data_IF_495193520087
#
_entry.id   IF_495193520087
#
_cell.length_a   1.000
_cell.length_b   1.000
_cell.length_c   1.000
_cell.angle_alpha   90.00
_cell.angle_beta   90.00
_cell.angle_gamma   90.00
#
_symmetry.space_group_name_H-M   'P 1'
#
loop_
_entity.id
_entity.type
_entity.pdbx_description
1 polymer ?
#
# COMPACT_ATOMS: atom_id res chain seq x y z
N UNK A 1 -6.88 2.31 24.72
CA UNK A 1 -8.49 2.30 24.56
C UNK A 1 -8.38 1.59 23.60
N UNK A 2 -8.82 0.27 22.78
CA UNK A 2 -8.59 -0.80 22.14
C UNK A 2 -9.67 -0.41 20.80
N UNK A 3 -9.08 -0.31 19.46
CA UNK A 3 -10.01 -0.90 18.46
C UNK A 3 -9.56 -2.00 17.86
N UNK A 4 -9.61 -3.25 18.11
CA UNK A 4 -9.70 -4.35 17.42
C UNK A 4 -11.43 -4.64 16.99
N UNK A 5 -10.90 -3.70 15.67
CA UNK A 5 -12.34 -3.70 14.64
C UNK A 5 -12.85 -4.77 14.56
N UNK A 6 -14.40 -4.89 14.80
CA UNK A 6 -15.35 -6.29 14.35
C UNK A 6 -14.85 -6.41 13.11
N UNK A 7 -14.85 -8.02 13.22
CA UNK A 7 -14.29 -9.13 11.95
C UNK A 7 -15.41 -8.37 10.83
N UNK A 8 -15.00 -7.28 10.04
CA UNK A 8 -15.22 -6.87 9.00
C UNK A 8 -16.02 -8.13 7.98
N UNK A 9 -17.20 -7.82 7.45
CA UNK A 9 -17.78 -9.25 6.21
C UNK A 9 -16.25 -8.69 5.18
N UNK A 10 -16.73 -10.28 4.42
CA UNK A 10 -15.68 -10.57 3.69
C UNK A 10 -16.20 -9.65 2.28
N UNK A 11 -15.63 -8.92 1.86
CA UNK A 11 -15.60 -8.12 -0.02
C UNK A 11 -16.34 -9.32 -0.99
N UNK A 12 -17.40 -8.66 -1.53
CA UNK A 12 -17.73 -9.64 -2.63
C UNK A 12 -16.48 -9.97 -3.67
N UNK A 13 -15.68 -9.06 -3.87
CA UNK A 13 -14.34 -9.60 -4.86
C UNK A 13 -13.15 -8.50 -4.17
N UNK A 14 -12.63 -9.42 -4.24
CA UNK A 14 -10.61 -9.32 -4.27
C UNK A 14 -10.40 -9.15 -5.35
N UNK A 15 -9.88 -7.79 -5.83
CA UNK A 15 -9.18 -7.19 -6.74
C UNK A 15 -7.78 -6.52 -6.74
N UNK A 16 -6.79 -7.86 -7.60
CA UNK A 16 -4.95 -7.51 -7.26
C UNK A 16 -4.74 -6.32 -7.97
N UNK A 17 -3.67 -5.72 -7.92
CA UNK A 17 -2.97 -4.71 -8.87
C UNK A 17 -2.00 -5.41 -9.23
N UNK A 18 -1.89 -6.04 -10.50
CA UNK A 18 -1.48 -6.32 -11.73
C UNK A 18 -1.82 -7.78 -12.37
N UNK A 19 -1.06 -8.78 -12.58
CA UNK A 19 -1.10 -9.55 -13.82
C UNK A 19 -1.31 -10.74 -12.98
N UNK A 20 -1.46 -11.87 -14.81
CA UNK A 20 -1.93 -13.54 -13.87
C UNK A 20 -1.12 -14.04 -12.75
N UNK A 21 0.36 -13.82 -12.77
CA UNK A 21 1.18 -14.71 -11.93
C UNK A 21 0.88 -13.82 -10.26
N UNK A 22 0.53 -12.54 -10.21
CA UNK A 22 -0.02 -12.23 -8.70
C UNK A 22 -1.31 -12.83 -8.54
N UNK A 23 -2.23 -13.24 -9.20
CA UNK A 23 -3.49 -12.93 -9.21
C UNK A 23 -3.55 -14.68 -8.84
N UNK A 24 -2.58 -15.43 -9.21
CA UNK A 24 -2.39 -17.06 -8.97
C UNK A 24 -1.64 -17.16 -7.25
N UNK A 25 -0.68 -16.12 -7.44
CA UNK A 25 -0.28 -16.61 -5.98
C UNK A 25 -1.03 -15.88 -4.83
N UNK A 26 -1.76 -14.99 -4.78
CA UNK A 26 -3.10 -14.87 -4.77
C UNK A 26 -3.99 -15.69 -4.07
N UNK A 27 -4.47 -16.16 -5.12
CA UNK A 27 -5.53 -17.04 -5.25
C UNK A 27 -5.13 -18.41 -3.81
N UNK A 28 -3.35 -18.82 -4.48
CA UNK A 28 -3.26 -19.93 -3.42
C UNK A 28 -2.93 -19.22 -2.10
N UNK A 29 -2.64 -18.34 -1.83
CA UNK A 29 -2.65 -17.82 -0.23
C UNK A 29 -4.11 -17.88 0.13
N UNK A 30 -5.65 -16.91 -0.56
CA UNK A 30 -6.86 -17.41 -0.42
C UNK A 30 -7.26 -18.89 0.69
N UNK A 31 -6.50 -19.84 -0.57
CA UNK A 31 -6.84 -20.87 -0.34
C UNK A 31 -6.13 -21.48 0.78
N UNK A 32 -5.02 -21.14 1.49
CA UNK A 32 -4.34 -21.54 2.52
C UNK A 32 -4.78 -21.09 3.83
N UNK A 33 -5.92 -19.91 3.55
CA UNK A 33 -6.57 -19.22 4.20
C UNK A 33 -8.05 -19.83 4.77
N UNK A 34 -8.04 -20.71 3.77
CA UNK A 34 -10.04 -21.89 3.77
C UNK A 34 -10.85 -20.72 2.88
N UNK A 35 -9.98 -19.70 2.28
CA UNK A 35 -11.01 -18.73 1.46
C UNK A 35 -11.54 -18.72 -0.02
N UNK A 36 -11.03 -20.19 -0.60
CA UNK A 36 -11.09 -20.18 -1.38
C UNK A 36 -12.37 -20.06 -2.42
N UNK A 37 -13.50 -20.21 -1.78
CA UNK A 37 -14.72 -19.42 -2.54
C UNK A 37 -14.80 -17.92 -2.62
N UNK A 38 -14.08 -17.28 -2.09
CA UNK A 38 -14.07 -15.23 -2.34
C UNK A 38 -13.96 -15.50 -3.56
N UNK A 39 -14.57 -14.82 -4.40
CA UNK A 39 -14.31 -14.38 -5.97
C UNK A 39 -12.93 -13.47 -5.80
N UNK A 40 -12.05 -13.53 -6.74
CA UNK A 40 -10.79 -12.79 -6.78
C UNK A 40 -10.51 -12.66 -8.77
N UNK A 41 -9.92 -11.22 -8.80
CA UNK A 41 -9.39 -11.21 -10.30
C UNK A 41 -8.14 -10.18 -9.88
N UNK A 42 -7.48 -10.34 -11.21
CA UNK A 42 -6.65 -9.08 -11.67
C UNK A 42 -6.62 -7.96 -12.77
N UNK A 43 -6.04 -6.95 -12.17
CA UNK A 43 -5.89 -5.96 -13.66
C UNK A 43 -4.68 -5.37 -13.77
N UNK A 44 -4.24 -6.08 -15.36
CA UNK A 44 -2.67 -5.49 -15.44
C UNK A 44 -2.76 -4.12 -15.89
N UNK A 45 -2.09 -3.59 -15.92
CA UNK A 45 -2.01 -1.85 -15.82
C UNK A 45 -1.55 -1.38 -17.56
N UNK A 46 -0.72 -2.29 -17.98
CA UNK A 46 -0.73 -2.25 -19.42
C UNK A 46 -1.41 -2.12 -20.59
N UNK A 47 -2.30 -2.97 -20.46
CA UNK A 47 -3.25 -3.11 -21.24
C UNK A 47 -4.49 -2.92 -20.84
N UNK A 48 -4.93 -2.94 -19.56
CA UNK A 48 -6.29 -3.21 -18.95
C UNK A 48 -7.22 -4.13 -19.02
N UNK A 49 -6.28 -5.60 -18.90
CA UNK A 49 -6.30 -6.61 -18.87
C UNK A 49 -6.88 -7.33 -18.05
N UNK A 50 -8.26 -8.20 -17.21
CA UNK A 50 -8.85 -8.62 -16.58
C UNK A 50 -8.51 -9.65 -16.32
N UNK A 51 -7.71 -10.16 -15.58
CA UNK A 51 -7.60 -11.75 -15.47
C UNK A 51 -8.51 -12.49 -14.36
N UNK A 52 -9.37 -13.60 -14.92
CA UNK A 52 -9.77 -14.40 -14.10
C UNK A 52 -9.50 -15.49 -13.45
N UNK A 53 -9.24 -15.89 -12.07
CA UNK A 53 -9.09 -17.41 -11.70
C UNK A 53 -9.41 -18.65 -12.77
N UNK A 54 -8.75 -19.14 -12.86
CA UNK A 54 -9.33 -20.44 -13.74
C UNK A 54 -9.69 -20.46 -15.12
N UNK A 55 -9.63 -18.97 -15.61
CA UNK A 55 -9.38 -18.86 -17.30
C UNK A 55 -7.98 -18.46 -17.83
N UNK A 56 -7.74 -19.36 -19.13
CA UNK A 56 -6.51 -18.74 -19.53
C UNK A 56 -6.12 -17.41 -20.45
N UNK A 57 -7.51 -16.55 -20.77
CA UNK A 57 -7.59 -15.54 -21.73
C UNK A 57 -7.80 -14.68 -20.63
N UNK A 58 -8.02 -13.26 -20.94
CA UNK A 58 -7.77 -11.99 -20.31
C UNK A 58 -8.94 -11.52 -21.13
N UNK A 59 -9.87 -10.90 -20.30
CA UNK A 59 -10.90 -10.25 -20.72
C UNK A 59 -10.75 -9.18 -21.06
N UNK A 60 -10.99 -8.11 -21.79
CA UNK A 60 -11.01 -6.94 -22.12
C UNK A 60 -12.26 -6.37 -22.33
N UNK A 61 -12.42 -5.17 -21.70
CA UNK A 61 -13.47 -4.42 -21.73
C UNK A 61 -13.53 -3.13 -22.69
N UNK A 62 -14.69 -2.76 -23.20
CA UNK A 62 -14.84 -1.82 -24.09
C UNK A 62 -14.04 -0.34 -23.09
N UNK A 63 -13.01 0.50 -23.88
CA UNK A 63 -12.67 1.57 -23.50
C UNK A 63 -13.48 2.56 -22.84
N UNK A 64 -14.74 2.53 -23.07
CA UNK A 64 -15.58 3.22 -22.31
C UNK A 64 -16.63 2.76 -21.27
N UNK A 65 -16.71 1.06 -20.97
CA UNK A 65 -17.08 0.60 -19.67
C UNK A 65 -16.99 1.73 -18.72
N UNK A 66 -18.17 1.14 -18.28
CA UNK A 66 -18.29 1.70 -16.75
C UNK A 66 -17.48 0.84 -15.85
N UNK A 67 -17.84 -0.19 -15.87
CA UNK A 67 -17.01 -1.75 -15.22
C UNK A 67 -15.49 -1.39 -15.74
N UNK A 68 -15.12 -1.18 -16.38
CA UNK A 68 -13.70 -0.78 -16.53
C UNK A 68 -13.17 0.04 -15.35
N UNK A 69 -13.98 1.07 -15.64
CA UNK A 69 -12.96 2.49 -15.15
C UNK A 69 -13.32 1.99 -13.34
N UNK A 70 -14.45 1.88 -13.08
CA UNK A 70 -14.46 0.70 -11.92
C UNK A 70 -13.20 0.38 -11.08
N UNK A 71 -13.17 -0.58 -12.71
CA UNK A 71 -11.71 -2.07 -11.50
C UNK A 71 -10.18 -0.59 -11.25
N UNK A 72 -10.42 0.35 -12.15
CA UNK A 72 -9.32 1.22 -12.65
C UNK A 72 -9.29 2.21 -11.76
N UNK A 73 -10.09 3.08 -11.01
CA UNK A 73 -10.37 3.58 -9.83
C UNK A 73 -10.14 2.89 -8.92
N UNK A 74 -10.15 1.37 -8.39
CA UNK A 74 -10.33 1.11 -7.11
C UNK A 74 -8.28 0.46 -7.06
N UNK A 75 -8.50 0.12 -8.48
CA UNK A 75 -6.35 -0.13 -9.20
C UNK A 75 -5.75 0.89 -8.51
N UNK A 76 -6.04 2.41 -8.74
CA UNK A 76 -5.49 3.62 -8.74
C UNK A 76 -5.18 3.96 -7.40
N UNK A 77 -6.86 3.52 -6.78
CA UNK A 77 -6.36 3.45 -4.90
C UNK A 77 -5.74 2.84 -4.18
N UNK A 78 -5.84 1.71 -4.92
CA UNK A 78 -4.59 0.69 -4.17
C UNK A 78 -3.36 1.10 -4.28
N UNK A 79 -2.88 1.11 -5.78
CA UNK A 79 -1.04 1.89 -6.20
C UNK A 79 -1.02 3.21 -4.90
N UNK A 80 -2.30 4.27 -5.16
CA UNK A 80 -1.99 5.36 -4.59
C UNK A 80 -1.25 5.31 -3.03
N UNK A 81 -2.40 4.34 -1.90
CA UNK A 81 -2.15 3.74 -0.73
C UNK A 81 -0.79 3.40 -0.64
N UNK A 82 -0.77 2.38 -1.66
CA UNK A 82 0.86 1.58 -1.33
C UNK A 82 1.79 2.61 -1.66
N UNK A 83 2.15 3.40 -2.60
CA UNK A 83 3.13 4.50 -2.82
C UNK A 83 3.31 5.30 -1.63
N UNK A 84 2.33 6.15 -1.18
CA UNK A 84 1.99 6.59 -0.22
C UNK A 84 3.17 6.10 1.20
N UNK A 85 1.94 4.78 1.03
CA UNK A 85 2.63 4.14 2.60
C UNK A 85 4.07 3.64 2.41
N UNK A 86 4.38 3.26 1.54
CA UNK A 86 6.47 2.93 1.14
C UNK A 86 7.27 4.34 1.27
N UNK A 87 6.39 5.38 0.76
CA UNK A 87 7.22 7.01 1.08
C UNK A 87 7.70 7.10 2.18
N UNK A 88 6.21 7.22 3.14
CA UNK A 88 6.22 7.02 4.42
C UNK A 88 7.36 6.65 5.30
N UNK A 89 7.15 5.24 5.07
CA UNK A 89 8.23 4.38 5.88
C UNK A 89 9.63 4.74 5.44
N UNK A 90 9.82 5.15 3.85
CA UNK A 90 11.21 5.40 3.18
C UNK A 90 11.83 6.37 4.10
N UNK A 91 10.99 7.39 4.08
CA UNK A 91 11.25 9.03 4.71
C UNK A 91 12.14 8.44 6.26
N UNK A 92 10.87 7.69 7.11
CA UNK A 92 11.42 7.12 8.46
C UNK A 92 12.64 6.81 8.51
N UNK A 93 12.80 5.78 7.29
CA UNK A 93 14.35 4.81 7.31
C UNK A 93 15.14 6.02 6.87
N UNK A 94 15.26 6.47 6.36
CA UNK A 94 16.18 7.91 6.07
C UNK A 94 16.49 8.60 7.12
N UNK A 95 15.83 9.41 8.03
CA UNK A 95 15.68 10.55 8.98
C UNK A 95 16.66 9.66 10.19
N UNK A 96 15.97 8.43 10.36
CA UNK A 96 16.41 7.73 11.32
C UNK A 96 17.94 7.14 11.03
N UNK A 97 18.58 7.02 9.68
CA UNK A 97 19.82 6.59 9.56
C UNK A 97 20.60 7.96 9.42
N UNK A 98 20.24 9.43 9.41
CA UNK A 98 21.26 10.45 9.61
C UNK A 98 21.06 11.01 10.84
N UNK A 99 19.95 10.78 11.49
CA UNK A 99 19.96 11.08 13.02
C UNK A 99 20.81 10.04 13.88
N UNK A 100 21.10 8.96 13.44
CA UNK A 100 22.11 8.21 14.10
C UNK A 100 23.42 8.33 14.29
N UNK A 101 24.01 9.40 12.65
CA UNK A 101 25.24 9.84 12.81
C UNK A 101 25.25 11.04 13.88
N UNK A 102 24.44 11.58 14.61
CA UNK A 102 24.46 12.92 15.07
C UNK A 102 24.83 11.97 17.18
N UNK A 103 26.42 12.92 17.49
CA UNK A 103 26.87 12.41 18.66
C UNK A 103 25.87 13.06 19.83
N UNK A 104 25.13 12.06 20.68
CA UNK A 104 24.33 12.61 22.04
C UNK A 104 22.75 12.66 21.21
N UNK A 105 22.68 11.98 20.03
CA UNK A 105 21.05 11.99 19.51
C UNK A 105 20.47 10.09 19.46
N UNK A 106 19.58 9.94 21.04
CA UNK A 106 19.12 8.45 21.05
C UNK A 106 18.30 8.42 20.31
N UNK A 107 18.17 7.29 21.03
CA UNK A 107 16.75 6.33 19.68
C UNK A 107 15.53 7.13 20.34
N UNK A 108 15.30 7.60 21.44
CA UNK A 108 14.16 8.47 21.61
C UNK A 108 13.75 9.76 20.95
N UNK A 109 14.69 10.96 20.77
CA UNK A 109 15.15 11.90 20.54
C UNK A 109 14.58 11.83 19.29
N UNK A 110 15.38 10.74 18.24
CA UNK A 110 15.31 10.09 16.76
C UNK A 110 13.53 10.37 16.72
N UNK A 111 12.82 9.12 17.12
CA UNK A 111 11.45 8.93 17.03
C UNK A 111 10.77 10.49 17.45
N UNK A 112 11.08 10.90 18.70
CA UNK A 112 10.48 12.19 18.31
C UNK A 112 10.74 13.63 17.07
N UNK A 113 11.77 13.63 17.27
CA UNK A 113 11.94 14.23 15.68
C UNK A 113 11.49 13.69 14.52
N UNK A 114 11.17 12.55 13.85
CA UNK A 114 10.37 11.80 13.40
C UNK A 114 8.83 11.72 13.17
N UNK A 115 8.24 11.86 14.49
CA UNK A 115 6.98 12.21 14.40
C UNK A 115 6.44 13.79 14.13
N UNK A 116 7.44 14.38 14.85
CA UNK A 116 7.08 16.18 14.87
C UNK A 116 7.32 16.39 13.88
N UNK A 117 8.40 16.09 12.99
CA UNK A 117 8.86 16.70 11.45
C UNK A 117 8.36 15.77 10.06
N UNK A 118 8.30 14.27 10.59
CA UNK A 118 8.08 13.68 9.25
C UNK A 118 9.07 13.62 8.13
N UNK A 119 10.10 14.22 7.78
CA UNK A 119 11.41 14.01 6.85
C UNK A 119 12.66 14.35 7.13
N UNK A 120 13.73 14.25 6.58
CA UNK A 120 15.04 14.74 7.56
C UNK A 120 15.25 16.34 6.89
N UNK A 121 14.37 16.42 5.60
CA UNK A 121 14.31 17.95 5.09
C UNK A 121 13.67 19.19 6.07
N UNK A 122 12.29 18.31 6.33
CA UNK A 122 11.63 19.24 7.69
C UNK A 122 12.33 19.43 8.54
N UNK A 123 13.40 18.61 9.26
CA UNK A 123 14.26 18.32 10.64
C UNK A 123 15.37 19.43 10.00
N UNK A 124 16.27 19.83 8.91
CA UNK A 124 16.80 20.23 8.46
C UNK A 124 16.62 22.05 8.11
N UNK A 125 15.25 22.52 8.17
CA UNK A 125 14.48 23.37 8.07
C UNK A 125 13.73 24.00 9.17
N UNK A 126 13.41 23.15 10.59
CA UNK A 126 13.31 23.30 11.19
C UNK A 126 14.05 24.42 12.21
N UNK A 127 13.58 25.48 13.22
CA UNK A 127 14.39 26.32 13.63
C UNK A 127 15.03 25.49 14.88
N UNK A 128 15.96 26.00 15.86
CA UNK A 128 16.64 25.75 16.95
C UNK A 128 15.31 25.55 18.17
N UNK A 129 14.85 26.00 18.02
CA UNK A 129 13.80 26.49 19.44
C UNK A 129 12.37 25.02 18.61
N UNK A 130 12.41 25.00 17.84
CA UNK A 130 11.08 24.09 16.97
C UNK A 130 12.08 22.64 17.16
N UNK A 131 13.29 22.32 16.86
CA UNK A 131 14.12 21.16 17.87
C UNK A 131 14.17 20.96 18.99
N UNK A 132 13.58 22.05 19.71
CA UNK A 132 14.36 21.42 21.10
C UNK A 132 12.65 21.55 21.77
N UNK A 133 12.26 21.54 21.51
CA UNK A 133 10.57 21.51 21.59
C UNK A 133 9.92 19.87 21.88
#
# INVERSE_FOLDING_TARGET
MSQVDKQKPLPDLVLIDGGKGQLNAAAETLNALGLQSLPIASLAKREEEIFLLGQSDSLRLPRRSPALRMLQQARDEAHRFAITFRRKRRAVRTITSELLRIPGVGESKRRALLIAFGSIQAVREATPDQLAS
#
